data_IF_208576568623
#
_entry.id   IF_208576568623
#
_cell.length_a   1.000
_cell.length_b   1.000
_cell.length_c   1.000
_cell.angle_alpha   90.00
_cell.angle_beta   90.00
_cell.angle_gamma   90.00
#
_symmetry.space_group_name_H-M   'P 1'
#
loop_
_entity.id
_entity.type
_entity.pdbx_description
1 polymer ?
#
# COMPACT_ATOMS: atom_id res chain seq x y z
N UNK A 1 -15.38 -11.48 0.06
CA UNK A 1 -13.73 -12.06 0.89
C UNK A 1 -13.46 -10.30 0.82
N UNK A 2 -11.93 -10.63 1.95
CA UNK A 2 -11.36 -9.38 2.03
C UNK A 2 -10.01 -10.25 1.28
N UNK A 3 -9.59 -9.18 0.60
CA UNK A 3 -7.96 -9.23 0.23
C UNK A 3 -7.13 -7.85 1.00
N UNK A 4 -6.13 -8.40 1.92
CA UNK A 4 -5.16 -6.99 2.10
C UNK A 4 -4.04 -7.45 1.41
N UNK A 5 -3.30 -6.22 0.88
CA UNK A 5 -2.17 -6.23 0.08
C UNK A 5 -1.27 -5.13 0.48
N UNK A 6 0.22 -5.52 0.63
CA UNK A 6 0.42 -3.84 0.71
C UNK A 6 1.67 -4.09 0.25
N UNK A 7 2.03 -3.00 -0.65
CA UNK A 7 2.84 -2.66 -1.68
C UNK A 7 4.53 -1.94 -0.83
N UNK A 8 5.40 -2.82 -0.88
CA UNK A 8 7.17 -2.21 -0.53
C UNK A 8 7.29 -0.56 -1.56
N UNK A 9 7.56 -0.10 -0.87
CA UNK A 9 8.40 1.50 -1.50
C UNK A 9 7.20 2.22 -2.03
N UNK A 10 6.31 1.67 -2.05
CA UNK A 10 4.94 3.01 -1.88
C UNK A 10 4.50 3.66 -0.80
N UNK A 11 4.21 4.94 -1.03
CA UNK A 11 3.37 5.45 -0.09
C UNK A 11 1.80 5.13 0.33
N UNK A 12 1.01 4.47 1.43
CA UNK A 12 -0.25 4.37 0.96
C UNK A 12 -1.08 5.20 0.70
N UNK A 13 -0.95 6.43 1.46
CA UNK A 13 -1.86 7.65 0.98
C UNK A 13 -1.78 8.08 -0.43
N UNK A 14 -0.65 8.07 -1.07
CA UNK A 14 -0.02 8.25 -2.36
C UNK A 14 -1.00 6.73 -3.38
N UNK A 15 -0.98 6.16 -2.49
CA UNK A 15 -1.92 5.10 -3.86
C UNK A 15 -3.30 4.39 -3.54
N UNK A 16 -3.73 5.03 -2.31
CA UNK A 16 -5.26 5.46 -2.20
C UNK A 16 -5.96 6.94 -3.00
N UNK A 17 -5.22 8.02 -2.91
CA UNK A 17 -5.54 9.11 -3.53
C UNK A 17 -4.77 8.28 -5.61
N UNK A 18 -4.77 7.72 -5.55
CA UNK A 18 -4.60 7.85 -7.29
C UNK A 18 -5.50 6.28 -7.49
N UNK A 19 -5.96 5.75 -6.47
CA UNK A 19 -7.17 4.69 -7.08
C UNK A 19 -8.53 5.70 -6.58
N UNK A 20 -8.70 6.39 -6.60
CA UNK A 20 -10.13 7.70 -6.47
C UNK A 20 -11.38 6.96 -7.16
N UNK A 21 -11.17 6.56 -8.17
CA UNK A 21 -12.32 5.40 -9.17
C UNK A 21 -12.94 3.95 -8.41
N UNK A 22 -11.77 3.41 -7.57
CA UNK A 22 -11.95 2.04 -6.91
C UNK A 22 -12.31 2.09 -5.17
N UNK A 23 -13.57 1.80 -4.73
CA UNK A 23 -13.76 1.84 -3.55
C UNK A 23 -12.69 1.17 -2.73
N UNK A 24 -12.19 1.62 -2.11
CA UNK A 24 -10.96 0.92 -0.98
C UNK A 24 -10.89 1.18 -0.12
N UNK A 25 -10.01 1.20 1.01
CA UNK A 25 -9.41 1.35 2.36
C UNK A 25 -8.14 1.22 2.43
N UNK A 26 -7.32 1.82 3.20
CA UNK A 26 -6.16 1.48 3.72
C UNK A 26 -6.59 1.68 5.49
N UNK A 27 -5.48 1.11 6.18
CA UNK A 27 -4.88 0.62 7.65
C UNK A 27 -6.18 -0.04 8.02
N UNK A 28 -6.67 -0.12 9.46
CA UNK A 28 -7.55 -0.80 10.06
C UNK A 28 -8.88 -0.27 10.16
N UNK A 29 -9.70 -0.27 8.69
CA UNK A 29 -10.85 0.12 8.70
C UNK A 29 -11.19 1.35 9.68
N UNK A 30 -11.06 2.45 8.53
CA UNK A 30 -12.25 3.34 8.99
C UNK A 30 -11.57 4.58 10.33
N UNK A 31 -10.55 5.44 10.22
CA UNK A 31 -10.13 6.49 11.04
C UNK A 31 -10.24 7.56 10.56
N UNK A 32 -11.24 8.67 10.75
CA UNK A 32 -10.95 10.20 10.77
C UNK A 32 -9.53 10.46 11.52
N UNK A 33 -8.66 10.99 10.72
CA UNK A 33 -7.36 11.62 10.87
C UNK A 33 -6.46 11.47 12.26
N UNK A 34 -6.53 10.23 11.93
CA UNK A 34 -5.01 9.80 12.57
C UNK A 34 -4.90 8.41 11.85
N UNK A 35 -3.37 8.55 11.03
CA UNK A 35 -2.50 7.80 10.43
C UNK A 35 -1.92 6.36 11.29
N UNK A 36 -2.81 5.97 12.17
CA UNK A 36 -2.36 4.69 12.91
C UNK A 36 -2.64 3.72 11.95
N UNK A 37 -1.13 2.76 11.65
CA UNK A 37 -0.69 1.21 11.19
C UNK A 37 -1.98 0.21 11.84
N UNK A 38 -2.43 -0.40 11.24
CA UNK A 38 -3.49 -1.44 11.20
C UNK A 38 -2.62 -2.51 12.61
N UNK A 39 -3.32 -2.66 13.39
CA UNK A 39 -2.88 -3.07 14.73
C UNK A 39 -2.91 -4.57 14.48
N UNK A 40 -3.92 -5.12 13.45
CA UNK A 40 -4.08 -6.50 13.10
C UNK A 40 -2.98 -7.03 12.14
N UNK A 41 -2.16 -5.93 11.47
CA UNK A 41 -0.87 -6.02 10.73
C UNK A 41 0.32 -6.08 11.35
N UNK A 42 0.69 -5.02 12.81
CA UNK A 42 1.21 -5.01 13.70
C UNK A 42 1.39 -6.46 14.33
N UNK A 43 0.11 -7.03 14.71
CA UNK A 43 0.21 -8.11 15.62
C UNK A 43 0.39 -9.82 14.65
N UNK A 44 1.04 -9.46 13.49
CA UNK A 44 1.40 -10.09 12.74
C UNK A 44 2.89 -10.31 12.30
N UNK A 45 3.28 -9.37 13.08
CA UNK A 45 4.95 -9.07 12.95
C UNK A 45 5.15 -8.82 11.54
N UNK A 46 4.15 -8.08 10.72
CA UNK A 46 4.48 -7.03 9.44
C UNK A 46 5.37 -5.57 9.93
N UNK A 47 6.46 -5.58 9.32
CA UNK A 47 7.32 -3.89 9.86
C UNK A 47 6.50 -2.86 9.75
N UNK A 48 6.42 -2.01 10.46
CA UNK A 48 5.27 -0.65 10.52
C UNK A 48 5.61 0.25 9.20
N UNK A 49 6.40 0.06 8.67
CA UNK A 49 6.24 0.77 7.06
C UNK A 49 5.73 0.20 6.39
N UNK A 50 5.66 -1.17 6.00
CA UNK A 50 4.87 -2.62 5.34
C UNK A 50 3.32 -2.04 5.59
N UNK A 51 3.10 -1.83 7.02
CA UNK A 51 1.67 -1.48 7.54
C UNK A 51 0.89 -0.29 6.90
N UNK A 52 1.67 0.77 6.54
CA UNK A 52 1.11 2.07 6.23
C UNK A 52 0.86 1.90 4.87
N UNK A 53 1.70 0.46 4.28
CA UNK A 53 1.38 0.93 2.50
C UNK A 53 -0.05 -0.29 2.39
N UNK A 54 -0.70 -0.80 3.29
CA UNK A 54 -1.43 -1.62 3.33
C UNK A 54 -2.97 -0.98 2.41
N UNK A 55 -3.43 -1.61 1.48
CA UNK A 55 -4.90 -1.49 0.77
C UNK A 55 -5.93 -2.86 1.10
N UNK A 56 -6.59 -2.61 1.71
CA UNK A 56 -7.53 -3.25 1.89
C UNK A 56 -8.88 -3.73 0.43
N UNK A 57 -8.76 -4.96 -0.05
CA UNK A 57 -10.08 -4.77 -1.27
C UNK A 57 -10.96 -5.55 -0.61
N UNK A 58 -12.45 -4.99 -0.52
CA UNK A 58 -13.77 -5.87 -0.75
C UNK A 58 -14.23 -6.70 -2.13
N UNK A 59 -14.45 -7.94 -1.76
CA UNK A 59 -15.12 -8.26 -3.35
C UNK A 59 -16.14 -9.07 -2.94
N UNK A 60 -17.19 -8.65 -3.62
CA UNK A 60 -18.50 -9.73 -3.05
C UNK A 60 -19.34 -10.03 -4.46
N UNK A 61 -20.50 -10.50 -4.25
CA UNK A 61 -21.43 -10.93 -4.93
C UNK A 61 -21.38 -10.04 -6.49
N UNK A 62 -21.89 -8.94 -6.00
CA UNK A 62 -21.79 -7.92 -6.88
C UNK A 62 -20.46 -7.57 -7.77
N UNK A 63 -19.39 -7.76 -7.70
CA UNK A 63 -18.62 -7.84 -8.33
C UNK A 63 -17.98 -8.33 -9.69
N UNK A 64 -17.53 -7.98 -10.73
CA UNK A 64 -17.18 -8.70 -12.02
C UNK A 64 -15.98 -9.11 -12.38
N UNK A 65 -15.65 -9.79 -12.97
CA UNK A 65 -14.23 -10.33 -13.61
C UNK A 65 -13.24 -8.88 -14.44
N UNK A 66 -14.70 -8.12 -15.00
CA UNK A 66 -13.80 -6.94 -15.89
C UNK A 66 -13.38 -6.00 -14.98
N UNK A 67 -14.10 -5.96 -13.84
CA UNK A 67 -13.81 -4.83 -12.49
C UNK A 67 -12.41 -5.05 -12.47
N UNK A 68 -12.37 -6.07 -11.63
CA UNK A 68 -11.55 -7.29 -11.17
C UNK A 68 -10.42 -6.96 -11.62
N UNK A 69 -10.55 -6.73 -13.03
CA UNK A 69 -9.16 -7.12 -14.35
C UNK A 69 -9.05 -5.51 -14.36
N UNK A 70 -9.74 -4.39 -14.25
CA UNK A 70 -9.68 -2.94 -14.43
C UNK A 70 -8.85 -2.49 -13.01
N UNK A 71 -8.98 -3.24 -12.11
CA UNK A 71 -8.46 -2.46 -10.96
C UNK A 71 -6.87 -3.03 -10.97
N UNK A 72 -6.96 -4.39 -11.37
CA UNK A 72 -5.60 -4.88 -11.03
C UNK A 72 -4.99 -3.96 -12.33
N UNK A 73 -5.42 -3.76 -13.17
CA UNK A 73 -4.38 -2.77 -14.09
C UNK A 73 -3.75 -1.33 -14.04
N UNK A 74 -4.95 -0.78 -12.81
CA UNK A 74 -4.76 0.69 -12.45
C UNK A 74 -4.15 0.44 -11.41
N UNK A 75 -4.16 -0.59 -10.63
CA UNK A 75 -2.92 -1.08 -9.23
C UNK A 75 -1.77 -1.06 -9.89
N UNK A 76 -1.14 -1.88 -10.46
CA UNK A 76 -0.11 -2.24 -11.33
C UNK A 76 0.26 -0.91 -12.26
N UNK A 77 -0.28 -0.03 -12.59
CA UNK A 77 0.34 1.10 -12.87
C UNK A 77 0.51 2.12 -11.85
N UNK A 78 -0.19 2.32 -11.01
CA UNK A 78 -0.10 3.16 -9.98
C UNK A 78 1.12 3.12 -8.97
N UNK A 79 1.27 1.90 -8.83
CA UNK A 79 2.09 1.40 -8.06
C UNK A 79 3.64 1.14 -8.80
N UNK A 80 3.75 1.19 -9.98
CA UNK A 80 4.73 1.47 -10.70
C UNK A 80 5.22 2.94 -10.49
N UNK A 81 4.31 3.98 -10.89
CA UNK A 81 4.20 5.18 -11.06
C UNK A 81 4.73 5.70 -9.68
N UNK A 82 4.06 5.36 -9.05
CA UNK A 82 4.69 5.83 -7.75
C UNK A 82 6.34 5.59 -6.80
N UNK A 83 6.72 3.70 -7.25
CA UNK A 83 7.51 3.32 -7.50
C UNK A 83 8.78 4.26 -8.14
N UNK A 84 8.57 4.44 -9.31
CA UNK A 84 9.73 5.46 -10.13
C UNK A 84 10.02 6.77 -9.60
N UNK A 85 9.65 7.27 -8.35
CA UNK A 85 9.61 8.47 -7.82
C UNK A 85 9.84 8.34 -6.17
N UNK A 86 10.15 6.89 -6.25
CA UNK A 86 10.28 6.76 -4.63
C UNK A 86 12.12 6.16 -4.53
N UNK A 87 12.72 7.18 -3.16
CA UNK A 87 13.93 7.07 -3.68
C UNK A 87 14.48 6.08 -2.22
N UNK A 88 13.75 4.87 -1.88
CA UNK A 88 13.59 3.84 -1.58
C UNK A 88 14.00 2.52 -2.00
N UNK A 89 12.86 2.73 -3.62
CA UNK A 89 12.79 2.33 -4.37
C UNK A 89 14.33 2.17 -4.82
N UNK A 90 14.94 3.15 -5.80
CA UNK A 90 16.01 3.32 -6.12
C UNK A 90 16.81 3.00 -5.25
N UNK A 91 17.09 2.78 -3.95
CA UNK A 91 17.97 2.68 -3.13
C UNK A 91 18.27 0.56 -3.28
N UNK A 92 16.91 0.03 -3.16
CA UNK A 92 16.56 -1.00 -3.12
C UNK A 92 16.95 -1.84 -4.24
N UNK A 93 16.44 -1.08 -5.79
CA UNK A 93 17.35 -1.65 -6.68
C UNK A 93 18.74 -1.53 -6.71
N UNK A 94 19.51 -0.60 -6.31
CA UNK A 94 21.05 -0.51 -5.96
C UNK A 94 21.42 -1.67 -5.25
N UNK A 95 20.47 -2.35 -4.60
CA UNK A 95 20.69 -3.36 -3.38
C UNK A 95 21.21 -2.77 -2.19
N UNK A 96 21.07 -1.75 -1.94
CA UNK A 96 21.60 -1.02 -0.30
C UNK A 96 20.43 -1.99 0.34
N UNK A 97 21.42 -2.57 1.21
CA UNK A 97 20.02 -2.77 3.29
C UNK A 97 19.77 -1.50 3.64
N UNK A 98 18.36 -1.62 3.45
CA UNK A 98 17.34 -0.23 3.86
C UNK A 98 17.17 -0.26 5.75
N UNK A 99 17.77 -1.45 5.91
CA UNK A 99 17.54 -1.90 7.36
C UNK A 99 19.24 -1.30 8.16
N UNK A 100 19.87 -1.34 7.44
CA UNK A 100 21.37 -0.69 7.95
C UNK A 100 21.60 0.88 7.58
N UNK A 101 20.80 1.37 6.67
CA UNK A 101 20.73 2.77 6.61
C UNK A 101 20.68 3.55 7.94
N UNK A 102 21.58 4.04 8.03
CA UNK A 102 21.30 5.44 9.14
C UNK A 102 20.33 6.50 8.99
N UNK A 103 18.96 6.56 8.86
CA UNK A 103 17.92 7.87 8.71
C UNK A 103 18.21 8.42 9.38
N UNK A 104 18.02 9.88 9.39
CA UNK A 104 18.18 10.93 9.35
C UNK A 104 16.25 11.49 9.84
N UNK A 105 15.88 10.98 11.34
CA UNK A 105 14.36 11.60 11.30
C UNK A 105 14.47 13.23 11.29
N UNK A 106 13.90 13.75 10.39
CA UNK A 106 13.38 14.76 9.88
C UNK A 106 11.70 15.12 10.72
#
# INVERSE_FOLDING_TARGET
>A
GNLNVSFEYVEGESLLMSLKDVAVSSGSACTSASLEPSYVLKALGIGEALAHTSIRFGLGRGNTEEEVDYVCDRLAEQVTRLRAMSPLYEMAQAGVDLNTAQWSLH
#
